data_IF_483983034026
#
_entry.id   IF_483983034026
#
_cell.length_a   1.000
_cell.length_b   1.000
_cell.length_c   1.000
_cell.angle_alpha   90.00
_cell.angle_beta   90.00
_cell.angle_gamma   90.00
#
_symmetry.space_group_name_H-M   'P 1'
#
loop_
_entity.id
_entity.type
_entity.pdbx_description
1 polymer ?
#
# COMPACT_ATOMS: atom_id res chain seq x y z
N UNK A 1 -13.42 -5.63 2.68
CA UNK A 1 -12.51 -5.42 2.25
C UNK A 1 -12.86 -4.10 1.21
N UNK A 2 -11.36 -3.04 1.51
CA UNK A 2 -11.40 -2.04 0.50
C UNK A 2 -10.91 -2.19 -0.44
N UNK A 3 -11.63 -1.21 -1.71
CA UNK A 3 -11.22 -1.74 -3.01
C UNK A 3 -9.54 -1.86 -3.26
N UNK A 4 -8.98 -0.92 -2.57
CA UNK A 4 -7.33 -0.63 -2.82
C UNK A 4 -6.30 -1.09 -2.07
N UNK A 5 -7.20 -1.91 -0.93
CA UNK A 5 -6.40 -2.44 0.59
C UNK A 5 -6.28 -1.27 1.43
N UNK A 6 -6.49 0.03 0.78
CA UNK A 6 -5.85 1.56 2.14
C UNK A 6 -7.43 1.87 2.67
N UNK A 7 -7.48 2.04 3.93
CA UNK A 7 -8.88 2.81 4.71
C UNK A 7 -9.02 4.07 4.39
N UNK A 8 -8.43 4.40 3.42
CA UNK A 8 -8.52 5.95 2.89
C UNK A 8 -9.32 5.39 1.61
N UNK A 9 -9.63 4.66 0.95
CA UNK A 9 -10.65 4.12 0.23
C UNK A 9 -12.27 4.87 0.68
N UNK A 10 -12.66 4.77 1.73
CA UNK A 10 -13.70 5.31 1.98
C UNK A 10 -13.92 6.29 1.98
N UNK A 11 -12.76 7.28 2.44
CA UNK A 11 -12.57 8.40 1.97
C UNK A 11 -12.71 9.37 0.68
N UNK A 12 -11.97 8.36 -0.40
CA UNK A 12 -11.62 8.86 -1.51
C UNK A 12 -12.83 8.83 -1.89
N UNK A 13 -13.55 7.42 -1.85
CA UNK A 13 -15.17 7.56 -2.59
C UNK A 13 -16.28 8.38 -2.08
N UNK A 14 -16.31 9.08 -1.13
CA UNK A 14 -16.94 9.56 -0.84
C UNK A 14 -16.61 11.74 -1.53
N UNK A 15 -15.27 11.42 -1.22
CA UNK A 15 -14.76 12.96 -2.08
C UNK A 15 -15.03 12.60 -3.47
N UNK A 16 -15.13 11.58 -4.23
CA UNK A 16 -15.19 11.27 -5.07
C UNK A 16 -16.91 11.64 -5.79
N UNK A 17 -17.60 11.37 -4.60
CA UNK A 17 -18.91 11.34 -4.99
C UNK A 17 -19.86 13.03 -4.73
N UNK A 18 -18.59 13.76 -3.52
CA UNK A 18 -19.24 15.18 -3.33
C UNK A 18 -18.84 15.92 -4.46
N UNK A 19 -17.60 15.74 -4.67
CA UNK A 19 -16.85 16.33 -6.33
C UNK A 19 -17.74 16.38 -7.32
N UNK A 20 -18.43 14.76 -7.53
CA UNK A 20 -19.10 15.00 -8.31
C UNK A 20 -20.87 15.48 -8.26
N UNK A 21 -21.12 15.70 -7.09
CA UNK A 21 -22.20 16.31 -6.75
C UNK A 21 -22.34 17.89 -6.88
N UNK A 22 -21.61 18.25 -6.67
CA UNK A 22 -21.01 19.92 -6.96
C UNK A 22 -20.46 20.25 -8.68
N UNK A 23 -20.87 19.12 -9.50
CA UNK A 23 -20.16 19.55 -10.91
C UNK A 23 -19.21 19.91 -10.88
N UNK A 24 -18.02 18.90 -9.98
CA UNK A 24 -16.56 19.15 -10.46
C UNK A 24 -16.28 18.02 -11.10
N UNK A 25 -14.89 18.12 -11.91
CA UNK A 25 -14.80 17.10 -12.76
C UNK A 25 -13.35 16.77 -12.23
N UNK A 26 -12.34 17.86 -11.85
CA UNK A 26 -11.14 17.77 -11.09
C UNK A 26 -10.97 18.22 -9.78
N UNK A 27 -10.00 17.13 -9.20
CA UNK A 27 -10.05 16.78 -7.99
C UNK A 27 -8.65 17.07 -7.62
N UNK A 28 -7.96 18.20 -6.37
CA UNK A 28 -6.70 18.81 -6.38
C UNK A 28 -6.74 18.10 -4.78
N UNK A 29 -5.39 17.32 -4.57
CA UNK A 29 -4.97 17.18 -3.17
C UNK A 29 -3.06 17.54 -2.93
N UNK A 30 -2.79 17.57 -2.07
CA UNK A 30 -1.43 17.71 -1.46
C UNK A 30 -1.48 16.09 -0.64
N UNK A 31 -0.48 15.22 -1.16
CA UNK A 31 -1.12 14.16 -0.34
C UNK A 31 0.98 13.59 -0.31
N UNK A 32 1.24 12.74 0.69
CA UNK A 32 2.36 11.76 0.98
C UNK A 32 2.40 10.78 0.23
N UNK A 33 0.79 10.14 -0.02
CA UNK A 33 0.44 8.98 -0.55
C UNK A 33 -0.25 8.19 -0.58
N UNK A 34 -1.08 7.21 0.53
CA UNK A 34 -2.00 6.63 0.90
C UNK A 34 -3.44 6.90 0.80
N UNK A 35 -3.61 8.48 0.09
CA UNK A 35 -4.98 8.82 -0.20
C UNK A 35 -4.80 9.53 -1.19
N UNK A 36 -3.52 10.05 -1.93
CA UNK A 36 -3.69 10.22 -3.25
C UNK A 36 -3.40 8.85 -3.93
N UNK A 37 -2.98 7.66 -3.63
CA UNK A 37 -3.39 6.52 -4.03
C UNK A 37 -4.53 5.75 -4.23
N UNK A 38 -5.30 5.87 -2.78
CA UNK A 38 -6.99 5.73 -3.44
C UNK A 38 -7.67 6.74 -3.96
N UNK A 39 -7.73 8.08 -4.14
CA UNK A 39 -7.94 8.26 -4.94
C UNK A 39 -8.01 8.20 -6.86
N UNK A 40 -6.71 8.18 -6.71
CA UNK A 40 -5.97 7.19 -8.07
C UNK A 40 -6.81 5.92 -8.77
N UNK A 41 -6.43 5.11 -8.07
CA UNK A 41 -7.31 3.94 -7.73
C UNK A 41 -9.18 4.02 -8.10
N UNK A 42 -9.54 4.48 -7.36
CA UNK A 42 -11.02 4.88 -7.62
C UNK A 42 -11.57 5.89 -8.64
N UNK A 43 -10.92 6.53 -9.17
CA UNK A 43 -11.11 7.40 -10.20
C UNK A 43 -11.24 7.09 -11.66
N UNK A 44 -10.24 5.87 -11.55
CA UNK A 44 -10.26 4.84 -12.74
C UNK A 44 -11.81 4.21 -13.16
N UNK A 45 -13.04 4.67 -12.19
CA UNK A 45 -14.34 4.37 -12.86
C UNK A 45 -15.28 5.23 -12.39
N UNK A 46 -14.25 6.59 -12.27
CA UNK A 46 -15.42 7.80 -12.46
C UNK A 46 -14.49 8.86 -14.03
N UNK A 47 -15.43 9.32 -14.32
CA UNK A 47 -15.19 10.48 -15.13
C UNK A 47 -14.31 11.49 -14.07
N UNK A 48 -12.92 11.48 -14.07
CA UNK A 48 -12.83 12.53 -12.84
C UNK A 48 -11.31 12.60 -12.97
N UNK A 49 -10.74 13.82 -13.64
CA UNK A 49 -9.36 14.66 -13.60
C UNK A 49 -8.55 14.20 -12.06
N UNK A 50 -7.51 14.19 -11.52
CA UNK A 50 -6.70 14.04 -10.40
C UNK A 50 -5.67 15.46 -10.61
N UNK A 51 -4.96 16.27 -9.68
CA UNK A 51 -4.36 16.66 -9.65
C UNK A 51 -3.29 16.43 -8.30
N UNK A 52 -2.25 15.90 -8.25
CA UNK A 52 -2.05 15.58 -6.91
C UNK A 52 -0.41 16.11 -6.48
N UNK A 53 -0.32 17.11 -5.68
CA UNK A 53 1.01 17.90 -5.43
C UNK A 53 2.01 16.97 -4.13
N UNK A 54 2.88 16.51 -4.35
CA UNK A 54 3.83 15.64 -3.54
C UNK A 54 4.93 16.56 -2.91
N UNK A 55 5.48 16.21 -2.22
CA UNK A 55 7.11 16.65 -1.46
C UNK A 55 7.74 16.48 -2.83
N UNK A 56 8.62 17.29 -2.69
CA UNK A 56 10.20 17.63 -3.67
C UNK A 56 10.62 15.86 -2.96
N UNK A 57 11.25 14.80 -4.15
CA UNK A 57 11.87 13.98 -3.75
C UNK A 57 11.19 12.88 -3.26
N UNK A 58 9.91 13.26 -3.11
CA UNK A 58 9.22 11.87 -2.32
C UNK A 58 9.30 10.52 -2.98
N UNK A 59 9.77 9.75 -2.45
CA UNK A 59 10.07 8.17 -2.62
C UNK A 59 8.74 7.48 -3.10
N UNK A 60 7.67 8.33 -3.31
CA UNK A 60 6.70 7.39 -3.43
C UNK A 60 6.60 6.18 -4.59
N UNK A 61 6.84 5.51 -4.39
CA UNK A 61 6.81 3.72 -4.85
C UNK A 61 5.51 4.16 -5.59
N UNK A 62 4.47 4.73 -5.06
CA UNK A 62 3.11 4.84 -6.01
C UNK A 62 3.14 6.08 -7.02
N UNK A 63 4.10 6.73 -7.30
CA UNK A 63 4.51 7.90 -8.38
C UNK A 63 4.38 6.72 -9.55
N UNK A 64 4.90 6.02 -10.06
CA UNK A 64 4.90 5.18 -10.98
C UNK A 64 3.81 4.84 -11.43
N UNK A 65 2.74 4.67 -10.85
CA UNK A 65 1.05 4.21 -10.48
C UNK A 65 0.26 5.44 -11.13
N UNK A 66 1.08 6.62 -10.90
CA UNK A 66 -0.31 7.90 -11.33
C UNK A 66 0.33 8.25 -12.38
N UNK A 67 1.67 8.15 -12.97
CA UNK A 67 2.20 8.78 -14.04
C UNK A 67 1.51 8.08 -15.36
N UNK A 68 1.33 6.92 -15.35
CA UNK A 68 0.22 6.16 -16.77
C UNK A 68 -0.63 6.03 -16.78
N UNK A 69 -1.67 6.90 -15.98
CA UNK A 69 -2.92 7.30 -15.71
C UNK A 69 -3.22 8.69 -16.99
N UNK A 70 -4.20 8.93 -17.65
CA UNK A 70 -4.70 9.75 -18.43
C UNK A 70 -4.97 11.11 -17.61
N UNK A 71 -5.98 10.34 -16.77
CA UNK A 71 -6.51 11.64 -16.49
C UNK A 71 -5.79 12.14 -14.41
N UNK A 72 -4.80 11.58 -14.54
CA UNK A 72 -3.57 11.82 -13.31
C UNK A 72 -3.00 12.63 -13.50
N UNK A 73 -2.42 13.39 -12.97
CA UNK A 73 -1.34 14.47 -12.87
C UNK A 73 -0.83 14.56 -11.49
N UNK A 74 0.41 14.46 -11.18
CA UNK A 74 1.09 14.35 -10.16
C UNK A 74 2.48 15.24 -10.61
N UNK A 75 2.07 16.74 -9.54
CA UNK A 75 3.53 17.43 -9.23
C UNK A 75 4.08 17.71 -8.01
N UNK A 76 5.65 17.63 -8.18
CA UNK A 76 5.92 17.90 -7.19
C UNK A 76 6.29 19.50 -6.69
N UNK A 77 5.74 19.98 -5.35
CA UNK A 77 6.27 20.77 -4.74
C UNK A 77 6.26 20.87 -3.51
N UNK A 78 7.31 21.55 -3.44
CA UNK A 78 8.14 22.05 -1.82
C UNK A 78 8.64 20.37 -1.32
N UNK A 79 9.14 21.12 0.23
CA UNK A 79 9.92 20.54 1.18
C UNK A 79 8.78 19.52 2.28
N UNK A 80 7.75 19.89 2.08
CA UNK A 80 6.58 19.48 3.47
C UNK A 80 5.74 19.27 2.70
N UNK A 81 5.11 18.35 3.52
CA UNK A 81 3.32 18.03 3.55
C UNK A 81 2.37 19.22 3.51
N UNK A 82 2.68 20.42 3.69
CA UNK A 82 2.30 21.15 4.37
C UNK A 82 2.74 22.15 3.16
N UNK A 83 3.71 22.45 2.51
CA UNK A 83 3.53 22.94 1.39
C UNK A 83 2.40 22.76 0.28
N UNK A 84 2.76 20.95 -0.11
CA UNK A 84 1.70 20.89 -0.83
C UNK A 84 0.66 20.75 -0.33
N UNK A 85 0.02 20.64 0.42
CA UNK A 85 -1.56 21.06 0.92
C UNK A 85 -1.57 22.67 0.60
N UNK A 86 -1.28 23.88 1.33
CA UNK A 86 -1.09 25.07 0.68
C UNK A 86 -1.35 24.99 -0.87
N UNK A 87 -0.51 24.26 -1.41
CA UNK A 87 0.11 24.79 -2.94
C UNK A 87 -1.70 24.32 -3.72
N UNK A 88 -1.87 22.88 -3.15
CA UNK A 88 -3.23 22.52 -4.03
C UNK A 88 -3.84 23.34 -3.57
N UNK A 89 -4.62 23.71 -2.16
CA UNK A 89 -5.44 24.58 -1.65
C UNK A 89 -6.01 25.91 -2.47
N UNK A 90 -4.65 26.33 -2.80
CA UNK A 90 -4.48 27.89 -3.88
C UNK A 90 -5.15 26.81 -5.29
N UNK A 91 -4.32 26.24 -5.78
CA UNK A 91 -4.81 26.11 -7.08
C UNK A 91 -5.65 25.58 -7.50
N UNK A 92 -6.94 24.78 -6.29
CA UNK A 92 -8.15 24.24 -6.67
C UNK A 92 -9.05 25.70 -6.25
N UNK A 93 -8.89 26.52 -5.69
CA UNK A 93 -9.69 27.62 -5.45
C UNK A 93 -9.34 28.74 -6.80
N UNK A 94 -8.09 28.90 -7.43
CA UNK A 94 -7.99 29.48 -8.58
C UNK A 94 -8.53 28.94 -9.66
N UNK A 95 -8.72 27.59 -9.76
CA UNK A 95 -9.32 27.12 -10.92
C UNK A 95 -10.57 26.30 -11.15
N UNK A 96 -11.13 26.71 -9.51
CA UNK A 96 -12.37 26.48 -9.30
C UNK A 96 -12.68 24.72 -9.14
N UNK A 97 -11.40 23.60 -8.73
CA UNK A 97 -11.36 22.52 -8.99
C UNK A 97 -12.30 22.20 -7.72
N UNK A 98 -12.15 20.76 -7.08
CA UNK A 98 -12.96 20.45 -5.49
C UNK A 98 -11.49 20.22 -4.56
N UNK A 99 -11.68 20.81 -4.05
CA UNK A 99 -10.05 20.73 -2.76
C UNK A 99 -10.65 19.44 -2.14
N UNK A 100 -9.49 18.69 -1.85
CA UNK A 100 -9.77 17.28 -1.13
C UNK A 100 -8.91 17.18 -0.29
N UNK A 101 -8.12 18.24 0.03
CA UNK A 101 -7.30 18.53 2.03
C UNK A 101 -7.97 18.04 2.50
N UNK A 102 -7.15 17.49 3.61
CA UNK A 102 -8.20 17.07 5.45
C UNK A 102 -8.75 18.53 5.51
N UNK A 103 -9.68 18.30 6.35
CA UNK A 103 -9.81 19.49 7.91
C UNK A 103 -10.78 20.14 6.78
N UNK A 104 -11.00 21.34 7.67
CA UNK A 104 -11.78 22.46 6.89
C UNK A 104 -13.56 22.33 6.48
N UNK A 105 -13.40 22.51 4.93
CA UNK A 105 -14.34 22.11 4.56
C UNK A 105 -14.86 20.61 4.68
N UNK A 106 -13.70 19.63 4.26
CA UNK A 106 -13.91 18.30 4.23
C UNK A 106 -13.81 17.68 5.78
N UNK A 107 -14.06 18.50 6.89
CA UNK A 107 -14.09 17.71 8.00
C UNK A 107 -15.13 16.56 8.28
N UNK A 108 -16.53 17.03 8.00
CA UNK A 108 -17.04 15.95 8.51
C UNK A 108 -16.97 14.95 7.17
N UNK A 109 -16.77 15.02 6.20
CA UNK A 109 -16.46 13.72 5.29
C UNK A 109 -15.36 13.02 5.62
N UNK A 110 -14.37 13.44 6.12
CA UNK A 110 -13.07 13.30 6.74
C UNK A 110 -13.51 12.24 8.35
N UNK A 111 -14.33 12.98 8.62
CA UNK A 111 -15.02 11.92 10.21
C UNK A 111 -15.74 10.63 9.75
N UNK A 112 -16.80 11.29 9.26
CA UNK A 112 -17.58 10.22 8.45
C UNK A 112 -17.06 9.05 7.76
N UNK A 113 -15.94 9.17 6.56
CA UNK A 113 -15.98 7.85 6.11
C UNK A 113 -15.58 7.19 6.91
N UNK A 114 -14.19 7.91 8.01
CA UNK A 114 -13.84 6.41 9.63
C UNK A 114 -14.96 6.32 10.12
N UNK A 115 -16.04 6.55 10.33
CA UNK A 115 -17.13 6.09 11.46
C UNK A 115 -17.65 4.97 11.18
N UNK A 116 -17.68 4.78 9.84
CA UNK A 116 -18.07 3.39 9.45
C UNK A 116 -17.16 2.02 10.43
N UNK A 117 -15.81 2.44 9.84
CA UNK A 117 -14.96 1.64 11.12
C UNK A 117 -15.41 1.02 12.44
N UNK A 118 -16.01 1.78 13.68
CA UNK A 118 -16.69 1.55 14.33
C UNK A 118 -17.67 0.73 14.74
N UNK A 119 -18.59 1.24 13.59
CA UNK A 119 -20.28 0.58 13.50
C UNK A 119 -19.66 -0.99 12.91
N UNK A 120 -18.83 -1.33 12.14
CA UNK A 120 -18.57 -2.60 11.65
C UNK A 120 -18.05 -3.41 12.68
N UNK A 121 -17.03 -2.98 13.26
CA UNK A 121 -16.43 -3.40 14.65
C UNK A 121 -17.48 -3.86 15.80
N UNK A 122 -18.76 -2.93 16.56
CA UNK A 122 -19.83 -3.06 16.88
C UNK A 122 -20.74 -4.29 16.63
N UNK A 123 -20.98 -3.88 15.17
CA UNK A 123 -21.64 -5.16 14.81
C UNK A 123 -20.88 -6.67 14.27
N UNK A 124 -19.37 -6.28 14.16
CA UNK A 124 -18.60 -7.83 14.02
C UNK A 124 -18.60 -8.47 15.65
N UNK A 125 -18.56 -7.76 16.65
CA UNK A 125 -18.40 -7.92 17.98
C UNK A 125 -20.31 -8.52 19.04
N UNK A 126 -21.38 -8.16 18.01
CA UNK A 126 -22.80 -8.86 18.20
C UNK A 126 -23.08 -7.47 19.19
N UNK A 127 -22.46 -6.32 18.96
CA UNK A 127 -22.92 -4.79 19.73
C UNK A 127 -22.47 -5.16 20.90
N UNK A 128 -21.14 -5.98 21.13
CA UNK A 128 -20.60 -5.77 22.52
C UNK A 128 -19.33 -4.93 22.17
N UNK A 129 -19.00 -3.97 23.24
CA UNK A 129 -18.00 -2.98 23.33
C UNK A 129 -16.78 -3.42 23.77
N UNK A 130 -15.71 -3.35 22.87
CA UNK A 130 -14.28 -3.64 23.05
C UNK A 130 -13.95 -2.70 23.94
N UNK A 131 -13.04 -3.12 24.96
CA UNK A 131 -11.86 -2.12 26.27
C UNK A 131 -11.47 -1.30 25.22
N UNK A 132 -10.54 -1.63 24.42
CA UNK A 132 -9.66 -0.61 23.73
C UNK A 132 -9.62 -1.01 22.22
N UNK A 133 -8.88 0.51 21.69
CA UNK A 133 -9.16 0.21 20.04
C UNK A 133 -7.95 0.56 20.10
N UNK A 134 -7.02 0.25 19.14
CA UNK A 134 -5.46 0.97 18.72
C UNK A 134 -6.08 0.83 17.11
N UNK A 135 -5.65 2.47 17.12
CA UNK A 135 -5.66 2.91 15.39
C UNK A 135 -4.34 3.63 14.94
N UNK A 136 -3.90 3.68 13.91
CA UNK A 136 -2.96 4.59 13.37
C UNK A 136 -3.23 5.70 13.20
N UNK A 137 -2.51 6.36 13.52
CA UNK A 137 -3.07 8.59 13.30
C UNK A 137 -2.41 9.11 12.72
N UNK A 138 -2.09 9.47 11.51
CA UNK A 138 -1.71 10.79 10.87
C UNK A 138 -2.12 11.94 11.33
N UNK A 139 -2.90 12.55 10.38
CA UNK A 139 -4.11 13.94 10.36
C UNK A 139 -4.60 13.54 11.60
N UNK A 140 -5.23 12.81 12.17
CA UNK A 140 -6.07 12.59 13.40
C UNK A 140 -7.72 11.83 12.73
N UNK A 141 -8.11 12.21 11.36
CA UNK A 141 -9.61 11.51 10.66
C UNK A 141 -9.76 10.36 11.50
N UNK A 142 -8.78 9.29 11.17
CA UNK A 142 -9.17 7.61 11.72
C UNK A 142 -10.25 7.80 13.06
N UNK A 143 -9.00 8.02 14.00
CA UNK A 143 -9.50 7.95 15.68
C UNK A 143 -10.78 8.92 15.95
N UNK A 144 -10.39 10.49 15.16
CA UNK A 144 -12.03 10.89 15.61
C UNK A 144 -13.20 10.38 15.20
N UNK A 145 -13.31 9.56 13.99
CA UNK A 145 -14.29 8.97 13.02
C UNK A 145 -14.97 8.04 13.52
N UNK A 146 -13.54 6.80 14.35
CA UNK A 146 -14.07 5.92 15.17
C UNK A 146 -14.98 6.40 16.19
N UNK A 147 -13.96 7.45 16.86
CA UNK A 147 -15.10 7.67 17.97
C UNK A 147 -16.52 8.19 18.04
N UNK A 148 -16.84 8.97 16.20
CA UNK A 148 -18.48 9.45 15.73
C UNK A 148 -19.03 7.76 15.61
N UNK A 149 -18.23 7.02 15.30
CA UNK A 149 -18.81 5.52 14.59
C UNK A 149 -19.54 5.13 16.24
N UNK A 150 -18.77 4.78 17.18
CA UNK A 150 -18.80 4.32 18.59
C UNK A 150 -20.22 5.09 19.14
N UNK A 151 -19.98 6.60 18.87
CA UNK A 151 -21.00 7.59 19.72
C UNK A 151 -22.40 7.32 19.16
N UNK A 152 -22.14 6.75 17.57
CA UNK A 152 -23.18 6.69 17.01
C UNK A 152 -23.85 5.18 17.34
N UNK A 153 -23.61 4.60 17.85
CA UNK A 153 -24.09 3.03 18.45
C UNK A 153 -24.47 3.43 19.77
N UNK A 154 -23.51 4.25 20.75
CA UNK A 154 -24.19 4.46 22.09
C UNK A 154 -25.43 5.57 21.73
N UNK A 155 -25.21 6.37 21.19
CA UNK A 155 -26.82 6.96 20.83
C UNK A 155 -27.82 6.43 20.77
N UNK A 156 -27.71 5.43 19.88
CA UNK A 156 -28.44 3.83 19.56
C UNK A 156 -28.97 2.52 19.88
N UNK A 157 -28.13 3.17 21.38
CA UNK A 157 -28.33 2.47 22.34
C UNK A 157 -27.77 0.79 22.65
N UNK A 158 -26.98 1.14 21.08
CA UNK A 158 -25.79 -0.72 21.09
C UNK A 158 -24.80 -0.76 22.05
N UNK A 159 -24.29 0.73 22.43
CA UNK A 159 -23.45 0.16 23.34
C UNK A 159 -23.62 0.95 24.52
N UNK A 160 -23.11 0.08 26.00
CA UNK A 160 -23.26 0.85 27.44
C UNK A 160 -22.62 1.77 27.26
N UNK A 161 -21.30 1.74 26.41
CA UNK A 161 -20.10 2.75 27.04
C UNK A 161 -19.27 3.04 25.49
N UNK A 162 -18.40 3.78 25.41
CA UNK A 162 -17.52 3.85 24.84
C UNK A 162 -16.32 3.27 25.15
N UNK A 163 -15.61 2.91 24.06
CA UNK A 163 -13.76 1.89 24.12
C UNK A 163 -12.87 3.15 24.63
N UNK A 164 -11.80 2.59 25.11
CA UNK A 164 -10.48 3.64 25.29
C UNK A 164 -10.43 3.44 23.96
N UNK A 165 -9.69 4.79 23.57
CA UNK A 165 -8.86 4.82 22.02
C UNK A 165 -7.80 5.34 21.64
N UNK A 166 -7.18 4.61 21.47
CA UNK A 166 -5.42 4.94 21.75
C UNK A 166 -4.88 4.73 20.14
N UNK A 167 -4.76 6.51 19.74
CA UNK A 167 -3.92 6.84 18.31
C UNK A 167 -2.47 6.72 18.66
N UNK A 168 -2.24 5.48 17.62
CA UNK A 168 -0.86 5.68 17.32
C UNK A 168 -0.23 5.92 16.32
N UNK A 169 1.31 6.57 16.41
CA UNK A 169 1.58 7.37 15.36
C UNK A 169 2.96 7.11 15.43
N UNK A 170 4.13 7.95 14.72
CA UNK A 170 5.99 7.74 14.96
C UNK A 170 5.67 8.58 16.16
N UNK A 171 6.88 7.92 16.86
CA UNK A 171 7.37 8.45 18.30
C UNK A 171 7.90 10.64 18.01
N UNK A 172 8.32 10.82 17.05
CA UNK A 172 8.53 12.04 16.72
C UNK A 172 8.40 12.70 15.49
N UNK A 173 7.82 13.71 15.14
CA UNK A 173 7.68 14.71 14.11
C UNK A 173 5.62 14.58 14.05
N UNK A 174 4.91 14.10 14.69
CA UNK A 174 3.13 14.03 14.60
C UNK A 174 3.10 15.46 15.97
N UNK A 175 2.18 16.18 15.31
CA UNK A 175 1.47 17.31 16.29
C UNK A 175 0.58 16.81 17.24
N UNK A 176 -0.22 15.46 16.89
CA UNK A 176 -0.99 14.80 17.85
C UNK A 176 0.07 14.10 19.24
N UNK A 177 0.67 13.59 18.81
CA UNK A 177 2.20 12.79 19.60
C UNK A 177 2.29 14.24 20.92
N UNK A 178 3.04 14.82 19.78
CA UNK A 178 3.70 16.15 20.99
C UNK A 178 2.62 16.41 21.63
N UNK A 179 1.82 17.07 21.42
CA UNK A 179 -0.18 18.10 22.42
C UNK A 179 -0.11 16.70 23.41
N UNK A 180 -0.42 15.67 23.08
CA UNK A 180 -0.50 15.02 24.52
C UNK A 180 0.66 14.40 25.18
N UNK A 181 1.86 14.18 24.85
CA UNK A 181 2.60 13.93 25.74
C UNK A 181 3.50 15.80 26.35
N UNK A 182 2.25 16.70 25.87
CA UNK A 182 2.36 17.83 27.13
C UNK A 182 1.05 18.35 27.60
N UNK A 183 0.53 17.42 27.45
CA UNK A 183 -1.24 17.32 27.97
C UNK A 183 -1.54 18.57 27.91
N UNK A 184 -1.67 19.03 26.40
CA UNK A 184 -2.03 20.07 25.95
C UNK A 184 -3.91 19.59 25.50
N UNK A 185 -4.80 20.91 25.73
CA UNK A 185 -6.38 20.73 25.46
C UNK A 185 -6.30 21.07 24.12
N UNK A 186 -5.24 21.76 23.15
CA UNK A 186 -4.77 22.39 22.36
C UNK A 186 -3.57 21.38 21.43
N UNK A 187 -4.30 21.48 19.55
CA UNK A 187 -3.41 21.15 18.92
C UNK A 187 -2.45 21.87 18.91
N UNK A 188 -0.87 21.15 19.25
CA UNK A 188 0.25 21.76 18.92
C UNK A 188 0.42 22.22 17.15
N UNK A 189 0.97 23.31 16.68
CA UNK A 189 1.45 23.07 15.83
C UNK A 189 3.33 23.19 15.59
N UNK A 190 4.20 22.45 14.84
CA UNK A 190 5.54 21.79 14.71
C UNK A 190 6.10 22.97 13.47
N UNK A 191 7.27 22.80 13.87
CA UNK A 191 8.26 23.19 12.70
C UNK A 191 8.42 22.27 12.07
N UNK A 192 7.67 22.41 10.31
CA UNK A 192 7.71 21.41 9.44
C UNK A 192 8.79 21.43 8.94
N UNK A 193 9.78 22.26 8.20
CA UNK A 193 11.18 21.76 8.04
C UNK A 193 11.96 20.76 8.67
N UNK A 194 11.95 21.59 10.23
CA UNK A 194 12.77 20.62 10.98
C UNK A 194 12.29 18.71 11.20
N UNK A 195 11.24 18.51 11.00
CA UNK A 195 10.78 17.34 11.50
C UNK A 195 10.39 16.68 10.25
N UNK A 196 10.73 17.23 9.19
CA UNK A 196 10.78 16.80 7.97
C UNK A 196 12.34 15.76 7.94
N UNK A 197 13.54 16.25 8.11
CA UNK A 197 14.56 15.55 8.69
C UNK A 197 14.18 13.85 9.44
N UNK A 198 13.24 13.85 10.31
CA UNK A 198 12.82 12.82 10.75
C UNK A 198 12.32 11.76 10.15
N UNK A 199 12.15 11.92 8.48
CA UNK A 199 11.49 11.16 7.80
C UNK A 199 12.27 9.86 7.67
N UNK A 200 11.31 8.60 7.81
CA UNK A 200 12.42 7.44 6.60
C UNK A 200 11.12 6.62 5.99
N UNK A 201 11.40 5.52 5.60
CA UNK A 201 10.69 4.71 4.65
C UNK A 201 8.98 4.33 5.43
N UNK A 202 9.16 4.06 6.24
CA UNK A 202 7.80 4.08 7.85
C UNK A 202 7.32 4.67 7.85
N UNK A 203 7.33 5.88 8.17
CA UNK A 203 7.04 7.16 8.59
C UNK A 203 6.64 8.48 8.07
N UNK A 204 6.58 7.94 6.82
CA UNK A 204 6.01 9.31 6.15
C UNK A 204 5.13 9.90 5.73
N UNK A 205 4.10 9.04 5.76
CA UNK A 205 2.71 9.62 6.02
C UNK A 205 2.26 9.84 7.47
N UNK A 206 3.01 9.55 8.31
CA UNK A 206 3.00 9.81 10.29
C UNK A 206 3.47 11.46 10.52
N UNK A 207 4.29 11.92 9.35
CA UNK A 207 5.20 13.85 9.97
C UNK A 207 4.70 14.34 9.42
N UNK A 208 3.24 14.84 10.45
CA UNK A 208 2.67 15.80 10.02
C UNK A 208 3.06 16.56 11.15
N UNK A 209 3.40 18.56 10.87
CA UNK A 209 3.62 19.30 11.66
C UNK A 209 2.29 20.04 11.89
N UNK A 210 1.27 19.75 10.93
CA UNK A 210 0.00 20.39 11.35
C UNK A 210 -1.05 18.80 11.00
N UNK A 211 -1.79 18.72 12.11
CA UNK A 211 -3.06 17.28 11.76
C UNK A 211 -4.17 18.41 11.21
N UNK A 212 -5.07 18.42 10.39
CA UNK A 212 -5.61 18.86 10.25
C UNK A 212 -7.44 18.48 10.88
N UNK A 213 -7.11 17.37 11.05
CA UNK A 213 -8.26 16.65 12.17
C UNK A 213 -7.85 16.55 13.37
N UNK A 214 -6.17 17.17 14.27
CA UNK A 214 -5.90 16.72 15.06
C UNK A 214 -6.23 17.13 16.48
N UNK A 215 -6.87 18.24 16.30
CA UNK A 215 -7.84 18.62 17.57
C UNK A 215 -9.26 18.07 17.32
N UNK A 216 -9.60 17.81 16.41
CA UNK A 216 -10.90 16.44 16.92
C UNK A 216 -10.42 14.81 17.20
N UNK A 217 -8.88 15.07 16.95
CA UNK A 217 -8.88 13.51 17.54
C UNK A 217 -8.22 13.55 18.95
N UNK A 218 -7.71 14.18 19.20
CA UNK A 218 -7.12 14.74 20.67
C UNK A 218 -8.04 14.99 21.59
N UNK A 219 -9.11 15.49 21.36
CA UNK A 219 -10.41 15.75 21.70
C UNK A 219 -11.01 14.16 22.24
N UNK A 220 -11.32 13.78 21.00
CA UNK A 220 -11.74 12.00 21.09
C UNK A 220 -11.18 11.14 22.24
N UNK A 221 -9.90 11.50 22.03
CA UNK A 221 -8.62 10.61 22.82
C UNK A 221 -9.23 10.82 24.35
N UNK A 222 -8.85 12.11 24.61
CA UNK A 222 -9.43 12.52 25.86
C UNK A 222 -10.95 12.18 26.39
N UNK A 223 -11.94 12.48 25.94
CA UNK A 223 -13.48 11.70 25.83
C UNK A 223 -13.66 10.63 26.00
N UNK A 224 -12.59 9.84 25.40
CA UNK A 224 -12.48 8.00 25.59
C UNK A 224 -11.59 7.51 27.21
N UNK A 225 -11.02 8.61 27.55
CA UNK A 225 -9.91 7.73 28.29
C UNK A 225 -9.26 7.36 28.15
N UNK A 226 -8.54 7.52 26.66
CA UNK A 226 -7.87 7.31 25.40
C UNK A 226 -6.29 7.38 26.26
N UNK A 227 -5.64 7.35 24.74
CA UNK A 227 -3.78 7.47 25.22
C UNK A 227 -2.92 7.60 23.54
N UNK A 228 -2.41 8.65 23.68
CA UNK A 228 -1.68 8.27 22.60
C UNK A 228 -0.23 7.86 22.57
N UNK A 229 0.04 7.05 21.69
CA UNK A 229 1.64 6.26 21.52
C UNK A 229 2.15 6.60 20.72
N UNK A 230 3.66 6.76 20.69
CA UNK A 230 4.98 7.15 19.35
C UNK A 230 5.60 6.24 19.55
N UNK A 231 5.64 5.36 18.35
CA UNK A 231 6.76 4.18 17.87
C UNK A 231 7.66 4.37 17.35
N UNK A 232 8.70 4.31 17.61
CA UNK A 232 10.38 4.33 16.45
C UNK A 232 9.92 3.09 15.73
N UNK A 233 11.18 3.37 14.76
CA UNK A 233 11.19 2.49 13.63
C UNK A 233 12.02 1.00 13.61
N UNK A 234 12.31 0.99 15.31
CA UNK A 234 12.73 0.10 15.40
C UNK A 234 11.94 -1.05 16.42
N UNK A 235 11.74 -0.35 16.78
CA UNK A 235 10.04 -1.68 17.81
C UNK A 235 8.88 -1.40 16.68
N UNK A 236 8.88 -0.89 15.65
CA UNK A 236 7.94 -1.42 14.64
C UNK A 236 8.46 -2.11 13.56
N UNK A 237 9.39 -2.57 13.47
CA UNK A 237 10.22 -3.56 12.69
C UNK A 237 10.06 -4.78 13.51
N UNK A 238 10.63 -4.85 14.53
CA UNK A 238 10.54 -6.26 15.94
C UNK A 238 8.74 -6.14 15.95
N UNK A 239 7.85 -5.71 15.75
CA UNK A 239 6.80 -6.02 16.07
C UNK A 239 6.01 -6.22 14.54
N UNK A 240 6.36 -5.55 13.60
CA UNK A 240 5.79 -6.68 12.36
C UNK A 240 6.33 -8.04 12.07
N UNK A 241 7.46 -7.92 12.40
CA UNK A 241 7.71 -9.58 12.56
C UNK A 241 7.54 -10.82 13.46
N UNK A 242 7.27 -10.28 14.69
CA UNK A 242 6.26 -10.97 15.25
C UNK A 242 5.29 -11.42 15.24
N UNK A 243 4.57 -10.19 14.78
CA UNK A 243 3.28 -10.63 13.83
C UNK A 243 3.14 -11.67 12.65
N UNK A 244 3.92 -11.41 12.31
CA UNK A 244 4.62 -12.60 10.73
C UNK A 244 4.53 -13.88 11.58
N UNK A 245 5.24 -14.27 12.47
CA UNK A 245 5.84 -15.56 13.01
C UNK A 245 4.51 -16.00 13.99
N UNK A 246 3.51 -15.54 14.50
CA UNK A 246 2.42 -15.53 15.44
C UNK A 246 1.42 -16.01 14.36
N UNK A 247 1.27 -15.23 13.17
CA UNK A 247 -0.35 -15.36 12.19
C UNK A 247 0.18 -15.93 10.63
N UNK A 248 1.60 -15.72 11.01
CA UNK A 248 1.95 -16.75 9.38
C UNK A 248 1.27 -15.78 8.09
N UNK A 249 0.98 -14.58 8.48
CA UNK A 249 0.91 -13.56 7.33
C UNK A 249 2.11 -12.66 7.22
N UNK A 250 2.35 -12.67 6.18
CA UNK A 250 3.19 -11.38 6.14
C UNK A 250 2.54 -9.77 5.80
N UNK A 251 3.49 -8.78 6.84
CA UNK A 251 2.67 -7.81 7.35
C UNK A 251 3.65 -6.52 6.73
N UNK A 252 3.09 -5.61 5.66
CA UNK A 252 3.66 -4.27 5.56
C UNK A 252 4.47 -3.35 6.99
N UNK A 253 5.49 -3.19 7.27
CA UNK A 253 6.05 -2.79 8.37
C UNK A 253 5.75 -1.27 8.67
N UNK A 254 5.34 -0.36 8.05
CA UNK A 254 4.29 0.75 8.15
C UNK A 254 3.01 0.90 7.85
N UNK A 255 2.51 -0.04 8.37
CA UNK A 255 1.05 -0.13 9.17
C UNK A 255 0.97 -0.84 10.33
N UNK A 256 2.47 -1.60 10.99
CA UNK A 256 2.13 -2.09 11.83
C UNK A 256 2.64 -1.13 13.26
N UNK A 257 1.82 -0.06 13.32
CA UNK A 257 1.57 0.97 13.99
C UNK A 257 1.27 0.43 15.32
N UNK A 258 -0.39 -0.26 15.00
CA UNK A 258 -0.96 -0.68 16.02
C UNK A 258 -0.78 -1.79 17.19
N UNK A 259 -0.05 -2.58 16.04
CA UNK A 259 0.43 -4.08 16.37
C UNK A 259 1.71 -3.79 17.79
N UNK A 260 2.40 -2.90 17.34
CA UNK A 260 3.52 -2.42 18.44
C UNK A 260 2.99 -1.56 19.61
N UNK A 261 2.13 -0.73 19.30
CA UNK A 261 1.39 -0.17 20.37
C UNK A 261 0.70 -1.15 21.46
N UNK A 262 0.17 -2.43 20.43
CA UNK A 262 -0.72 -3.97 21.66
C UNK A 262 0.19 -4.39 22.11
N UNK A 263 0.88 -4.54 21.31
CA UNK A 263 2.18 -5.41 21.98
C UNK A 263 3.33 -4.80 23.47
N UNK A 264 3.35 -3.43 23.19
CA UNK A 264 3.98 -2.82 24.40
C UNK A 264 2.96 -2.48 25.76
N UNK A 265 1.94 -2.60 25.40
CA UNK A 265 0.82 -2.66 26.84
C UNK A 265 0.55 -3.93 26.82
N UNK A 266 0.77 -5.22 25.71
CA UNK A 266 0.45 -6.61 26.87
C UNK A 266 1.56 -6.91 27.24
N UNK A 267 3.00 -6.66 26.79
CA UNK A 267 4.14 -7.10 27.21
C UNK A 267 4.28 -6.42 28.69
N UNK A 268 3.60 -4.69 28.94
CA UNK A 268 3.84 -4.37 30.34
C UNK A 268 2.77 -4.80 31.30
N UNK A 269 1.87 -5.76 31.04
CA UNK A 269 0.73 -5.81 31.60
C UNK A 269 -0.08 -5.15 32.07
N UNK A 270 -0.34 -4.10 30.64
CA UNK A 270 -1.34 -2.87 30.85
C UNK A 270 -2.73 -2.87 30.13
N UNK A 271 -2.77 -4.16 29.90
CA UNK A 271 -3.89 -4.32 28.95
C UNK A 271 -5.25 -5.48 30.09
N UNK A 272 -6.42 -4.92 30.42
CA UNK A 272 -7.13 -5.68 30.99
C UNK A 272 -7.88 -7.06 30.18
N UNK A 273 -8.11 -8.03 31.17
CA UNK A 273 -8.63 -9.59 30.19
C UNK A 273 -10.21 -9.36 29.69
N UNK A 274 -9.61 -8.82 28.75
CA UNK A 274 -11.04 -8.24 27.53
C UNK A 274 -10.67 -8.47 26.39
N UNK A 275 -11.64 -7.30 25.34
CA UNK A 275 -11.79 -7.35 23.64
C UNK A 275 -11.10 -6.06 23.60
N UNK A 276 -9.69 -5.94 23.01
CA UNK A 276 -8.88 -5.29 22.20
C UNK A 276 -8.82 -5.22 20.51
N UNK A 277 -9.31 -4.62 20.45
CA UNK A 277 -9.56 -4.40 18.41
C UNK A 277 -8.14 -3.20 18.12
N UNK A 278 -7.56 -4.16 17.17
CA UNK A 278 -6.59 -3.43 16.35
C UNK A 278 -7.19 -2.90 14.93
N UNK A 279 -6.83 -1.72 14.50
CA UNK A 279 -7.82 -1.34 13.75
C UNK A 279 -6.33 -1.57 12.60
N UNK A 280 -5.90 -2.26 11.76
CA UNK A 280 -4.84 -2.39 10.64
C UNK A 280 -5.42 -2.05 9.32
N UNK A 281 -4.15 -1.37 8.69
CA UNK A 281 -4.38 -1.28 7.03
C UNK A 281 -4.21 -2.19 6.96
N UNK A 282 -4.91 -2.97 5.64
CA UNK A 282 -4.36 -3.92 4.77
C UNK A 282 -3.09 -4.53 4.62
N UNK A 283 -3.20 -5.72 5.66
CA UNK A 283 -1.89 -6.19 5.71
C UNK A 283 -1.26 -7.18 4.78
N UNK A 284 -1.94 -7.39 3.77
CA UNK A 284 -2.19 -8.47 3.07
C UNK A 284 -1.62 -7.91 1.89
N UNK A 285 -0.35 -8.45 1.69
CA UNK A 285 -0.08 -8.20 0.48
C UNK A 285 -1.21 -8.32 -1.01
N UNK A 286 -2.08 -7.55 -1.39
CA UNK A 286 -2.73 -7.53 -2.30
C UNK A 286 -2.29 -7.82 -3.48
N UNK A 287 -1.91 -8.89 -3.33
CA UNK A 287 -0.77 -9.25 -4.78
C UNK A 287 -2.29 -10.31 -5.51
N UNK A 288 -2.58 -9.66 -6.56
CA UNK A 288 -3.68 -10.20 -7.62
C UNK A 288 -2.28 -10.42 -8.87
N UNK A 289 -2.96 -12.09 -9.20
CA UNK A 289 -2.03 -12.43 -10.29
C UNK A 289 -3.17 -12.87 -11.54
N UNK A 290 -2.70 -12.21 -12.82
CA UNK A 290 -3.68 -11.92 -13.92
C UNK A 290 -2.73 -12.86 -14.70
N UNK A 291 -3.62 -13.13 -16.45
CA UNK A 291 -3.36 -12.98 -17.50
C UNK A 291 -3.31 -11.90 -18.44
N UNK A 292 -1.73 -11.29 -18.92
CA UNK A 292 -1.58 -9.90 -19.47
C UNK A 292 -2.17 -10.84 -21.10
N UNK A 293 -3.15 -10.11 -21.63
CA UNK A 293 -2.99 -9.90 -23.35
C UNK A 293 -2.00 -8.84 -23.61
N UNK A 294 -1.45 -8.94 -24.62
CA UNK A 294 -0.82 -8.41 -25.62
C UNK A 294 -1.57 -6.70 -25.57
N UNK A 295 -2.98 -7.00 -25.99
CA UNK A 295 -4.15 -5.71 -25.97
C UNK A 295 -4.19 -4.83 -24.35
N UNK A 296 -3.79 -5.88 -23.44
CA UNK A 296 -4.26 -5.31 -22.04
C UNK A 296 -3.27 -4.55 -21.58
N UNK A 297 -1.96 -4.57 -22.23
CA UNK A 297 -0.73 -3.86 -21.52
C UNK A 297 -0.63 -2.11 -21.60
N UNK A 298 -0.76 -1.96 -20.54
CA UNK A 298 -1.04 -0.43 -19.89
C UNK A 298 0.13 0.59 -20.59
N UNK A 299 1.19 -0.09 -21.16
CA UNK A 299 2.50 0.39 -21.34
C UNK A 299 2.62 0.13 -23.19
N UNK A 300 3.49 0.87 -23.48
CA UNK A 300 3.96 0.20 -25.10
C UNK A 300 4.67 -0.55 -25.15
N UNK A 301 4.54 -2.08 -25.80
CA UNK A 301 5.03 -3.70 -25.55
C UNK A 301 6.42 -3.13 -25.50
N UNK A 302 7.40 -2.07 -26.70
CA UNK A 302 8.85 -1.66 -25.71
C UNK A 302 9.00 -1.53 -24.63
N UNK A 303 8.16 -0.78 -23.36
CA UNK A 303 8.23 -0.20 -22.31
C UNK A 303 7.98 -1.40 -21.54
N UNK A 304 7.51 -2.56 -22.15
CA UNK A 304 7.07 -3.58 -21.08
C UNK A 304 8.33 -4.39 -21.00
N UNK A 305 9.03 -4.33 -22.60
CA UNK A 305 10.27 -5.41 -22.64
C UNK A 305 11.15 -4.94 -21.93
N UNK A 306 11.57 -3.30 -21.71
CA UNK A 306 12.20 -2.63 -21.29
C UNK A 306 12.19 -3.00 -19.20
N UNK A 307 11.22 -3.18 -19.23
CA UNK A 307 10.69 -2.95 -17.65
C UNK A 307 11.15 -4.93 -17.29
N UNK A 308 10.55 -5.83 -18.16
CA UNK A 308 11.40 -6.78 -17.81
C UNK A 308 12.76 -7.18 -17.62
N UNK A 309 13.89 -6.24 -18.51
CA UNK A 309 14.93 -6.79 -18.77
C UNK A 309 15.58 -5.66 -17.71
N UNK A 310 14.80 -4.70 -17.47
CA UNK A 310 15.58 -3.91 -16.03
C UNK A 310 15.27 -4.92 -14.49
N UNK A 311 14.05 -5.47 -14.76
CA UNK A 311 14.07 -6.55 -13.65
C UNK A 311 14.63 -7.63 -13.44
N UNK A 312 15.24 -8.46 -14.87
CA UNK A 312 16.09 -9.42 -14.59
C UNK A 312 17.69 -9.05 -14.11
N UNK A 313 17.77 -7.67 -14.35
CA UNK A 313 19.26 -7.37 -13.70
C UNK A 313 20.42 -7.99 -14.61
N UNK A 314 21.55 -8.54 -14.16
CA UNK A 314 22.66 -9.37 -14.70
C UNK A 314 22.12 -10.77 -15.56
N UNK A 315 20.92 -11.22 -14.92
CA UNK A 315 20.49 -12.46 -15.49
C UNK A 315 19.54 -12.49 -16.66
N UNK A 316 19.51 -10.86 -17.84
CA UNK A 316 19.17 -10.82 -18.48
C UNK A 316 19.50 -10.88 -19.73
N UNK A 317 18.83 -11.35 -21.11
CA UNK A 317 19.57 -11.70 -22.22
C UNK A 317 19.11 -10.43 -22.84
N UNK A 318 19.86 -10.78 -24.77
CA UNK A 318 20.02 -9.88 -25.25
C UNK A 318 18.50 -9.47 -25.52
N UNK A 319 18.09 -8.30 -26.15
CA UNK A 319 16.27 -7.82 -25.86
C UNK A 319 16.02 -8.27 -27.05
N UNK A 320 16.39 -8.82 -28.44
CA UNK A 320 16.13 -9.17 -29.30
C UNK A 320 15.81 -10.57 -28.99
N UNK A 321 15.97 -11.48 -27.94
CA UNK A 321 15.65 -12.85 -27.25
C UNK A 321 15.02 -13.24 -26.71
N UNK A 322 14.98 -11.94 -26.02
CA UNK A 322 13.39 -11.81 -25.04
C UNK A 322 12.26 -11.31 -25.71
N UNK A 323 12.53 -10.59 -26.94
CA UNK A 323 10.99 -9.90 -27.29
C UNK A 323 10.91 -11.73 -28.23
N UNK A 324 11.69 -12.45 -28.68
CA UNK A 324 11.35 -13.65 -29.54
C UNK A 324 10.38 -14.59 -28.06
N UNK A 325 10.69 -14.42 -27.12
CA UNK A 325 10.43 -15.38 -25.88
C UNK A 325 8.96 -14.94 -25.34
N UNK A 326 8.85 -13.57 -25.75
CA UNK A 326 7.92 -12.63 -25.00
C UNK A 326 6.60 -12.90 -26.42
N UNK A 327 7.15 -12.73 -27.14
CA UNK A 327 5.88 -13.03 -28.48
C UNK A 327 5.42 -14.82 -28.50
N UNK A 328 6.60 -15.44 -28.42
CA UNK A 328 6.13 -16.92 -28.53
C UNK A 328 4.95 -17.07 -27.18
N UNK A 329 5.39 -16.47 -26.04
CA UNK A 329 4.44 -16.31 -24.95
C UNK A 329 2.55 -15.72 -25.10
N UNK A 330 3.16 -14.92 -26.22
CA UNK A 330 1.66 -14.35 -26.42
C UNK A 330 1.20 -15.55 -27.06
N UNK A 331 1.56 -15.38 -28.23
CA UNK A 331 0.66 -16.10 -29.43
C UNK A 331 0.67 -17.58 -28.92
N UNK A 332 1.45 -18.69 -28.09
CA UNK A 332 1.46 -20.17 -27.71
C UNK A 332 1.58 -20.65 -26.54
N UNK A 333 2.18 -19.32 -25.70
CA UNK A 333 2.00 -19.77 -24.27
C UNK A 333 1.04 -19.20 -23.08
N UNK A 334 1.66 -18.62 -22.46
CA UNK A 334 0.89 -17.16 -21.80
C UNK A 334 1.93 -16.56 -20.95
N UNK A 335 1.58 -15.16 -20.57
CA UNK A 335 2.06 -14.09 -19.91
C UNK A 335 1.04 -13.45 -18.30
N UNK A 336 2.00 -14.14 -17.17
CA UNK A 336 1.48 -13.55 -15.94
C UNK A 336 2.08 -12.28 -15.75
N UNK A 337 1.00 -11.45 -15.16
CA UNK A 337 1.03 -10.13 -14.66
C UNK A 337 0.86 -10.45 -12.98
N UNK A 338 1.86 -9.85 -12.41
CA UNK A 338 1.59 -9.89 -10.80
C UNK A 338 1.48 -8.40 -10.11
N UNK A 339 0.55 -8.59 -9.77
CA UNK A 339 0.28 -6.92 -9.30
C UNK A 339 0.08 -6.52 -7.99
N UNK A 340 0.71 -6.05 -7.46
CA UNK A 340 1.01 -5.60 -6.30
C UNK A 340 0.30 -4.09 -5.96
N UNK A 341 -0.66 -4.14 -5.22
CA UNK A 341 -1.39 -3.49 -4.60
C UNK A 341 -1.91 -2.03 -6.03
N UNK A 342 -2.26 -2.96 -7.23
CA UNK A 342 -2.97 -2.55 -8.11
C UNK A 342 -1.35 -2.49 -9.17
N UNK A 343 -0.38 -2.03 -8.52
CA UNK A 343 1.06 -2.24 -9.59
C UNK A 343 1.66 -3.73 -9.95
N UNK A 344 2.14 -3.68 -11.77
CA UNK A 344 2.47 -4.14 -12.07
C UNK A 344 4.50 -4.59 -11.20
N UNK A 345 4.01 -6.02 -10.62
CA UNK A 345 5.48 -6.03 -9.76
C UNK A 345 6.22 -6.83 -9.42
N UNK A 346 5.56 -7.69 -10.39
CA UNK A 346 5.94 -8.90 -11.08
C UNK A 346 5.77 -9.70 -12.52
N UNK A 347 6.44 -10.40 -13.46
CA UNK A 347 6.53 -10.84 -15.00
C UNK A 347 6.49 -12.34 -14.67
N UNK A 348 5.66 -13.35 -15.69
CA UNK A 348 6.31 -14.35 -15.63
C UNK A 348 5.67 -14.36 -17.19
N UNK A 349 6.90 -14.77 -18.08
CA UNK A 349 6.97 -15.54 -19.52
C UNK A 349 7.24 -16.87 -19.61
N UNK A 350 5.90 -17.48 -20.15
CA UNK A 350 5.81 -19.20 -20.08
C UNK A 350 5.96 -19.24 -21.64
N UNK A 351 6.78 -19.84 -22.21
CA UNK A 351 6.41 -20.37 -23.65
C UNK A 351 6.55 -21.65 -24.17
N UNK A 352 5.31 -22.19 -24.90
CA UNK A 352 5.30 -22.97 -25.35
C UNK A 352 6.17 -23.92 -26.23
N UNK A 353 6.88 -25.14 -25.88
CA UNK A 353 7.66 -25.79 -26.32
C UNK A 353 6.63 -26.54 -27.43
N UNK A 354 7.53 -26.85 -28.65
CA UNK A 354 6.83 -27.65 -29.78
C UNK A 354 6.67 -29.08 -29.82
N UNK A 355 6.90 -29.32 -28.46
CA UNK A 355 6.98 -31.14 -28.34
C UNK A 355 6.08 -31.50 -27.31
N UNK A 356 5.67 -33.05 -27.85
CA UNK A 356 4.61 -33.24 -27.01
C UNK A 356 4.92 -34.24 -26.55
N UNK A 357 5.71 -34.57 -26.29
CA UNK A 357 6.47 -35.90 -24.99
C UNK A 357 7.85 -36.07 -24.96
N UNK A 358 8.85 -35.45 -25.84
CA UNK A 358 10.31 -35.20 -25.38
C UNK A 358 10.87 -34.16 -24.25
N UNK A 359 10.04 -33.16 -24.28
CA UNK A 359 10.58 -31.59 -23.41
C UNK A 359 8.68 -31.82 -22.30
N UNK A 360 8.58 -31.66 -21.44
CA UNK A 360 7.47 -30.38 -20.99
C UNK A 360 6.96 -29.51 -21.95
N UNK A 361 5.55 -29.23 -22.04
CA UNK A 361 5.09 -28.53 -23.30
C UNK A 361 5.26 -27.52 -22.67
N UNK A 362 5.87 -26.95 -21.95
CA UNK A 362 5.86 -25.41 -21.10
C UNK A 362 7.31 -25.12 -20.46
N UNK A 363 7.70 -23.74 -20.92
CA UNK A 363 9.08 -23.47 -20.33
C UNK A 363 9.00 -22.24 -20.03
N UNK A 364 9.59 -22.05 -18.56
CA UNK A 364 9.66 -20.36 -18.18
C UNK A 364 10.24 -20.14 -18.68
N UNK A 365 10.43 -18.92 -19.41
CA UNK A 365 11.28 -18.23 -20.32
C UNK A 365 12.04 -17.15 -19.46
N UNK A 366 11.43 -16.54 -18.81
CA UNK A 366 11.76 -15.36 -17.73
C UNK A 366 10.48 -15.59 -16.47
N UNK A 367 10.94 -15.34 -15.05
CA UNK A 367 10.18 -14.86 -14.40
C UNK A 367 11.33 -13.48 -13.34
N UNK A 368 10.10 -12.55 -13.12
CA UNK A 368 11.03 -11.27 -13.00
C UNK A 368 10.12 -10.27 -11.78
N UNK A 369 11.00 -9.47 -10.92
CA UNK A 369 10.01 -9.19 -9.80
C UNK A 369 10.48 -7.63 -9.44
N UNK A 370 10.16 -6.77 -9.49
CA UNK A 370 10.52 -5.43 -9.44
C UNK A 370 11.26 -5.39 -8.66
N UNK A 371 12.46 -4.71 -8.47
CA UNK A 371 13.50 -4.68 -7.57
C UNK A 371 13.12 -4.42 -5.52
N UNK A 372 12.24 -3.13 -5.57
CA UNK A 372 11.97 -2.34 -4.83
C UNK A 372 11.49 -3.18 -3.99
N UNK A 373 10.72 -4.61 -4.22
CA UNK A 373 9.41 -4.92 -3.59
C UNK A 373 10.02 -6.34 -3.09
N UNK A 374 10.99 -6.05 -2.83
CA UNK A 374 11.77 -8.06 -2.76
C UNK A 374 11.41 -8.81 -1.42
N UNK A 375 11.04 -10.11 -1.09
CA UNK A 375 10.75 -10.24 0.03
C UNK A 375 9.31 -10.43 0.19
N UNK A 376 8.67 -9.76 -0.85
CA UNK A 376 7.16 -10.29 -0.57
C UNK A 376 6.19 -11.35 -1.18
N UNK A 377 7.08 -12.30 -1.23
CA UNK A 377 6.80 -13.59 -1.91
C UNK A 377 6.24 -13.35 -3.45
N UNK A 378 6.85 -12.91 -3.85
CA UNK A 378 5.80 -12.25 -5.26
C UNK A 378 6.33 -13.08 -6.53
N UNK A 379 7.66 -13.43 -6.51
CA UNK A 379 8.02 -14.64 -7.16
C UNK A 379 7.85 -16.27 -7.01
N UNK A 380 7.52 -16.39 -5.59
CA UNK A 380 6.93 -17.67 -5.08
C UNK A 380 5.79 -17.65 -5.49
N UNK A 381 4.75 -16.71 -5.74
CA UNK A 381 3.22 -16.76 -6.07
C UNK A 381 3.04 -17.36 -7.16
N UNK A 382 3.95 -16.15 -7.94
CA UNK A 382 3.86 -16.34 -9.43
C UNK A 382 4.15 -17.40 -10.41
N UNK A 383 5.01 -18.17 -9.53
CA UNK A 383 5.64 -19.20 -9.60
C UNK A 383 4.58 -20.72 -9.48
N UNK A 384 3.88 -20.14 -7.93
CA UNK A 384 3.18 -21.09 -8.00
C UNK A 384 1.54 -21.33 -9.16
N UNK A 385 1.59 -20.10 -9.28
CA UNK A 385 0.00 -20.15 -10.84
C UNK A 385 0.93 -20.60 -12.27
N UNK A 386 2.05 -20.19 -12.33
CA UNK A 386 2.81 -21.53 -13.69
C UNK A 386 2.63 -22.64 -13.60
N UNK A 387 3.00 -23.35 -12.54
CA UNK A 387 2.87 -24.58 -12.25
C UNK A 387 1.46 -25.24 -12.13
N UNK A 388 0.65 -24.65 -11.31
CA UNK A 388 -0.91 -24.93 -11.31
C UNK A 388 -1.69 -24.91 -12.48
N UNK A 389 -1.18 -23.82 -13.63
CA UNK A 389 -1.96 -23.36 -14.71
C UNK A 389 -0.64 -25.04 -15.89
N UNK A 390 0.34 -24.95 -15.38
CA UNK A 390 1.14 -25.96 -16.76
C UNK A 390 0.66 -27.52 -15.64
N UNK A 391 -0.15 -27.70 -15.11
CA UNK A 391 -0.10 -28.72 -14.19
C UNK A 391 1.32 -29.68 -14.10
N UNK A 392 2.44 -29.08 -13.53
CA UNK A 392 3.11 -29.00 -13.31
C UNK A 392 4.18 -29.90 -14.72
N UNK A 393 3.71 -29.80 -16.00
CA UNK A 393 4.23 -30.24 -17.06
C UNK A 393 5.22 -28.51 -17.45
N UNK A 394 6.58 -28.63 -17.06
CA UNK A 394 7.41 -27.26 -16.73
C UNK A 394 8.83 -27.49 -16.84
N UNK A 395 9.46 -26.81 -17.60
CA UNK A 395 10.56 -27.23 -17.66
C UNK A 395 11.38 -25.25 -17.38
N UNK A 396 12.12 -25.07 -17.24
CA UNK A 396 13.62 -23.84 -16.94
C UNK A 396 14.74 -23.85 -17.15
N UNK A 397 15.23 -23.05 -17.24
CA UNK A 397 16.64 -22.97 -17.57
C UNK A 397 17.03 -21.67 -16.56
N UNK A 398 18.27 -22.04 -15.73
CA UNK A 398 18.81 -21.26 -14.46
C UNK A 398 20.05 -21.23 -14.32
N UNK A 399 21.04 -19.49 -14.29
CA UNK A 399 22.05 -19.31 -14.44
C UNK A 399 22.47 -19.95 -13.23
N UNK A 400 23.89 -20.87 -13.05
CA UNK A 400 24.52 -21.52 -12.07
C UNK A 400 25.02 -20.94 -11.49
N UNK A 401 25.07 -19.47 -11.60
CA UNK A 401 25.43 -18.57 -10.07
C UNK A 401 24.01 -18.27 -9.54
N UNK A 402 23.14 -17.60 -10.43
CA UNK A 402 21.70 -17.68 -9.76
C UNK A 402 21.01 -18.68 -8.25
N UNK A 403 22.13 -18.34 -7.19
CA UNK A 403 21.53 -18.85 -6.20
C UNK A 403 20.56 -18.39 -5.38
N UNK A 404 19.93 -17.18 -5.51
CA UNK A 404 18.57 -17.02 -5.09
C UNK A 404 17.67 -17.80 -6.34
N UNK A 405 17.23 -17.94 -7.47
CA UNK A 405 16.38 -18.29 -8.04
C UNK A 405 16.83 -19.58 -7.75
N UNK A 406 17.84 -20.36 -8.15
CA UNK A 406 17.81 -22.06 -7.83
C UNK A 406 17.11 -22.04 -6.20
N UNK A 407 17.24 -21.66 -5.46
CA UNK A 407 16.34 -22.21 -3.97
C UNK A 407 14.69 -21.89 -3.72
N UNK A 408 14.62 -20.76 -4.80
CA UNK A 408 13.27 -20.19 -5.29
C UNK A 408 12.78 -21.89 -5.72
N UNK A 409 13.28 -22.26 -6.85
CA UNK A 409 12.98 -22.87 -7.39
C UNK A 409 12.77 -24.91 -6.86
N UNK A 410 14.03 -24.55 -6.18
CA UNK A 410 13.84 -26.09 -5.74
C UNK A 410 13.11 -26.07 -4.36
N UNK A 411 12.40 -25.00 -3.50
CA UNK A 411 11.75 -24.35 -2.35
C UNK A 411 10.29 -25.21 -3.21
N UNK A 412 9.63 -24.37 -4.36
CA UNK A 412 8.66 -24.99 -5.19
C UNK A 412 8.38 -26.39 -5.97
N UNK A 413 9.72 -27.13 -5.66
CA UNK A 413 9.56 -28.81 -5.81
C UNK A 413 10.23 -28.90 -7.11
N UNK A 414 10.97 -28.13 -7.85
CA UNK A 414 11.48 -28.13 -9.32
C UNK A 414 12.72 -29.12 -8.75
N UNK A 415 13.45 -29.85 -9.38
CA UNK A 415 14.97 -30.34 -9.51
C UNK A 415 15.86 -30.21 -10.65
N UNK A 416 17.07 -30.16 -11.07
CA UNK A 416 17.98 -30.20 -11.41
C UNK A 416 18.09 -31.59 -12.11
N UNK A 417 17.55 -31.39 -13.24
CA UNK A 417 17.57 -32.60 -13.82
C UNK A 417 18.70 -32.77 -15.06
N UNK A 418 19.38 -31.72 -15.84
CA UNK A 418 19.87 -31.79 -16.88
C UNK A 418 21.07 -30.96 -16.98
N UNK A 419 22.15 -30.98 -17.33
CA UNK A 419 23.17 -29.88 -17.78
C UNK A 419 23.10 -29.30 -19.28
N UNK A 420 22.77 -28.02 -19.67
CA UNK A 420 22.55 -27.38 -20.87
C UNK A 420 24.55 -26.92 -21.17
N UNK A 421 24.93 -28.08 -22.43
CA UNK A 421 26.39 -27.38 -22.67
C UNK A 421 25.92 -26.78 -24.25
N UNK A 422 26.63 -25.64 -24.09
CA UNK A 422 26.57 -24.65 -25.37
C UNK A 422 27.72 -24.78 -26.08
N UNK A 423 28.21 -24.64 -27.43
CA UNK A 423 29.06 -24.72 -27.98
C UNK A 423 29.71 -22.79 -28.79
N UNK A 424 30.19 -22.69 -27.67
CA UNK A 424 30.89 -21.01 -28.12
C UNK A 424 32.00 -21.17 -29.11
N UNK A 425 31.44 -21.34 -30.52
CA UNK A 425 32.44 -21.27 -31.72
C UNK A 425 33.12 -19.51 -31.30
N UNK A 426 34.27 -19.78 -32.17
CA UNK A 426 34.79 -18.25 -32.74
C UNK A 426 33.95 -17.75 -33.60
N UNK A 427 33.41 -17.05 -33.15
CA UNK A 427 33.21 -15.87 -34.78
C UNK A 427 34.54 -15.39 -35.55
N UNK A 428 34.45 -16.66 -36.68
CA UNK A 428 34.86 -16.54 -37.81
C UNK A 428 34.61 -14.79 -38.87
N UNK A 429 35.31 -14.10 -38.28
CA UNK A 429 35.27 -12.32 -39.14
C UNK A 429 35.14 -12.47 -40.92
#
# INVERSE_FOLDING_TARGET
KNPSGERSDRLAYLIIKDALSRGKRTICLGTYGTMGASLAFLSQNFDINLVLYVPDKSTLLRAELLDEAPNIRIIEHGATYEDTVEKSRTEAEKHGWYNANPGLQNNFLDLFAFSYIGREICEYLSDECPDTVFCQMGNGASVSGLHLGFKQMWIEDKLQRLPHLYGISTSEGNAIVESFKKRSDEILELDAERIASNRTEYNADLINARCYNGQDALNSIYATDGMVMGIDDDELVESAERFAELEDIDFKVANSYPLAAFFHEADAGNLSNGTHVIVLNDGKVDLNIRMLEKDDLSISYRKFLMKLDDWLIEFSDPLEEMEEAVENAFDHGFVLGAFFQGMLAGIAIVSRTRFDTFFPQYHLSYIATKKDIKGRGIATELLQQVIDRTKGDLSLHVETDNERAIKLYEKMGLRKKYYRMMYEGEVIT
#
